data_IF_632119004980
#
_entry.id   IF_632119004980
#
_cell.length_a   1.000
_cell.length_b   1.000
_cell.length_c   1.000
_cell.angle_alpha   90.00
_cell.angle_beta   90.00
_cell.angle_gamma   90.00
#
_symmetry.space_group_name_H-M   'P 1'
#
loop_
_entity.id
_entity.type
_entity.pdbx_description
1 polymer ?
#
# COMPACT_ATOMS: atom_id res chain seq x y z
N UNK A 1 5.40 19.72 11.96
CA UNK A 1 6.45 20.23 11.31
C UNK A 1 6.93 20.01 9.82
N UNK A 2 7.31 21.06 9.08
CA UNK A 2 7.77 20.50 8.00
C UNK A 2 9.26 19.99 8.05
N UNK A 3 9.59 18.55 7.02
CA UNK A 3 10.46 17.76 7.48
C UNK A 3 11.57 18.47 6.63
N UNK A 4 12.69 18.66 6.62
CA UNK A 4 13.95 18.99 5.49
C UNK A 4 14.08 18.62 4.36
N UNK A 5 13.32 17.06 5.06
CA UNK A 5 13.18 16.29 3.69
C UNK A 5 12.21 16.21 2.59
N UNK A 6 11.71 17.18 2.39
CA UNK A 6 10.42 17.61 1.63
C UNK A 6 9.15 17.38 2.20
N UNK A 7 7.81 17.08 1.37
CA UNK A 7 6.43 17.45 1.88
C UNK A 7 6.02 16.00 2.11
N UNK A 8 5.76 16.01 3.39
CA UNK A 8 4.34 14.76 3.95
C UNK A 8 3.66 15.02 2.73
N UNK A 9 2.76 13.64 2.62
CA UNK A 9 1.40 13.61 2.22
C UNK A 9 0.69 12.48 3.44
N UNK A 10 -0.32 13.68 3.91
CA UNK A 10 -0.93 12.30 4.68
C UNK A 10 -2.97 12.41 4.26
N UNK A 11 -2.91 11.12 4.33
CA UNK A 11 -4.24 11.23 3.35
C UNK A 11 -5.45 10.66 4.45
N UNK A 12 -6.35 11.36 5.14
CA UNK A 12 -7.34 11.68 6.05
C UNK A 12 -8.54 10.52 6.06
N UNK A 13 -8.51 10.09 4.69
CA UNK A 13 -9.60 9.37 4.22
C UNK A 13 -8.91 7.55 3.98
N UNK A 14 -8.02 7.38 4.60
CA UNK A 14 -7.19 6.50 4.30
C UNK A 14 -6.75 5.85 5.38
N UNK A 15 -6.59 4.74 5.60
CA UNK A 15 -5.84 3.79 6.48
C UNK A 15 -5.23 4.92 7.03
N UNK A 16 -5.04 5.33 8.39
CA UNK A 16 -4.08 5.88 8.70
C UNK A 16 -2.42 4.84 9.73
N UNK A 17 -1.56 5.58 9.33
CA UNK A 17 -0.31 5.23 9.60
C UNK A 17 -0.37 4.30 10.78
N UNK A 18 0.06 3.09 11.10
CA UNK A 18 -0.10 2.53 12.86
C UNK A 18 1.16 3.13 13.46
N UNK A 19 1.84 3.55 13.34
CA UNK A 19 3.07 5.00 14.19
C UNK A 19 2.87 6.13 13.34
N UNK A 20 3.94 6.99 13.84
CA UNK A 20 4.05 8.74 13.07
C UNK A 20 4.67 8.93 12.16
N UNK A 21 4.12 8.39 10.95
CA UNK A 21 4.82 8.55 9.71
C UNK A 21 3.67 8.90 8.19
N UNK A 22 4.00 9.61 7.51
CA UNK A 22 3.55 10.04 6.33
C UNK A 22 3.30 8.47 5.53
N UNK A 23 2.06 8.89 4.58
CA UNK A 23 1.78 7.97 3.96
C UNK A 23 2.53 8.06 2.79
N UNK A 24 3.36 9.39 2.49
CA UNK A 24 4.21 9.22 1.40
C UNK A 24 4.78 10.61 1.79
N UNK A 25 6.10 10.93 1.11
CA UNK A 25 6.83 11.95 0.94
C UNK A 25 7.71 12.54 -0.13
N UNK A 26 7.61 13.66 -0.48
CA UNK A 26 7.88 14.49 -2.17
C UNK A 26 8.95 15.17 -2.04
N UNK A 27 10.02 14.43 -2.25
CA UNK A 27 11.52 15.03 -1.89
C UNK A 27 12.03 14.77 -3.40
N UNK A 28 12.69 16.20 -3.75
CA UNK A 28 13.65 16.36 -4.89
C UNK A 28 13.22 15.09 -6.27
N UNK A 29 11.76 15.33 -6.53
CA UNK A 29 11.40 15.13 -7.74
C UNK A 29 10.90 13.66 -7.58
N UNK A 30 11.21 13.19 -6.81
CA UNK A 30 10.66 11.85 -6.13
C UNK A 30 9.22 11.57 -5.29
N UNK A 31 8.51 10.88 -5.36
CA UNK A 31 7.65 9.66 -4.29
C UNK A 31 7.88 8.71 -3.76
N UNK A 32 8.30 8.82 -2.68
CA UNK A 32 8.61 8.03 -1.79
C UNK A 32 7.31 7.57 -0.93
N UNK A 33 6.67 6.29 -1.09
CA UNK A 33 5.43 5.77 -0.42
C UNK A 33 6.12 5.18 0.32
N UNK A 34 5.24 5.40 1.85
CA UNK A 34 5.77 3.87 2.94
C UNK A 34 5.21 2.85 2.75
N UNK A 35 5.36 1.79 3.07
CA UNK A 35 4.76 0.22 3.38
C UNK A 35 3.64 0.08 3.23
N UNK A 36 2.72 -0.07 2.20
CA UNK A 36 1.22 -0.77 2.02
C UNK A 36 0.64 -1.61 2.20
N UNK A 37 -0.18 -1.86 3.14
CA UNK A 37 -1.09 -3.18 3.16
C UNK A 37 -2.52 -2.92 2.51
N UNK A 38 -3.36 -4.33 2.20
CA UNK A 38 -4.47 -4.42 2.25
C UNK A 38 -5.49 -3.53 3.06
N UNK A 39 -5.01 -3.11 4.12
CA UNK A 39 -5.71 -2.14 5.12
C UNK A 39 -6.88 -1.26 5.12
N UNK A 40 -7.80 -1.26 5.42
CA UNK A 40 -9.10 -0.28 4.83
C UNK A 40 -9.01 0.91 6.56
N UNK A 41 -9.79 1.95 6.00
CA UNK A 41 -10.10 2.83 7.37
C UNK A 41 -10.46 2.55 8.66
N UNK A 42 -11.55 1.32 8.41
CA UNK A 42 -12.35 0.85 9.68
C UNK A 42 -11.27 -0.09 10.57
N UNK A 43 -9.70 -0.61 10.09
CA UNK A 43 -9.03 -1.59 10.31
C UNK A 43 -9.21 -2.76 9.81
N UNK A 44 -10.08 -2.47 8.99
CA UNK A 44 -10.53 -4.24 8.29
C UNK A 44 -9.49 -4.48 7.64
N UNK A 45 -9.48 -5.67 6.69
CA UNK A 45 -8.16 -5.81 6.05
C UNK A 45 -8.56 -6.58 4.08
N UNK A 46 -8.33 -5.79 3.20
CA UNK A 46 -9.14 -6.41 2.20
C UNK A 46 -8.33 -7.87 1.97
N UNK A 47 -9.30 -9.19 1.51
CA UNK A 47 -8.85 -10.26 1.57
C UNK A 47 -8.30 -11.16 2.50
N UNK A 48 -9.38 -10.57 3.64
CA UNK A 48 -8.92 -11.03 4.84
C UNK A 48 -10.31 -11.66 5.26
N UNK A 49 -10.38 -12.63 6.32
CA UNK A 49 -11.28 -13.50 7.17
C UNK A 49 -10.88 -13.79 8.26
N UNK A 50 -11.89 -13.71 8.75
CA UNK A 50 -11.66 -14.00 10.44
C UNK A 50 -12.35 -15.62 11.16
N UNK A 51 -11.74 -16.73 11.25
CA UNK A 51 -12.71 -17.57 11.18
C UNK A 51 -12.06 -18.32 12.96
N UNK A 52 -13.06 -19.44 13.40
CA UNK A 52 -12.63 -19.97 14.63
C UNK A 52 -11.25 -20.87 14.46
N UNK A 53 -10.78 -20.99 13.27
CA UNK A 53 -9.97 -21.55 12.93
C UNK A 53 -8.37 -20.91 12.61
N UNK A 54 -8.43 -19.76 12.62
CA UNK A 54 -7.40 -18.60 12.32
C UNK A 54 -7.85 -18.01 11.06
N UNK A 55 -7.18 -17.14 10.19
CA UNK A 55 -7.09 -16.18 9.23
C UNK A 55 -7.23 -16.86 7.79
N UNK A 56 -8.51 -16.64 7.23
CA UNK A 56 -8.27 -17.04 5.90
C UNK A 56 -7.78 -16.08 5.27
N UNK A 57 -7.01 -16.17 4.06
CA UNK A 57 -6.42 -14.88 3.20
C UNK A 57 -6.18 -15.00 1.89
N UNK A 58 -6.54 -14.25 1.58
CA UNK A 58 -6.44 -13.99 -0.03
C UNK A 58 -5.43 -13.48 -0.94
N UNK A 59 -4.14 -13.78 -1.24
CA UNK A 59 -3.18 -12.60 -1.73
C UNK A 59 -3.96 -12.25 -2.92
N UNK A 60 -4.56 -12.65 -3.74
CA UNK A 60 -5.13 -11.83 -5.00
C UNK A 60 -6.38 -10.15 -4.64
N UNK A 61 -6.73 -10.85 -3.78
CA UNK A 61 -7.58 -9.49 -3.07
C UNK A 61 -7.04 -8.95 -2.49
N UNK A 62 -5.61 -9.06 -1.72
CA UNK A 62 -5.15 -8.32 -0.51
C UNK A 62 -4.18 -7.56 -1.93
N UNK A 63 -3.75 -7.84 -2.76
CA UNK A 63 -2.21 -7.38 -3.74
C UNK A 63 -2.42 -6.51 -4.67
N UNK A 64 -4.39 -6.59 -5.36
CA UNK A 64 -5.45 -5.48 -6.17
C UNK A 64 -4.84 -4.40 -4.39
N UNK A 65 -5.97 -4.53 -3.57
CA UNK A 65 -5.91 -3.82 -2.85
C UNK A 65 -4.50 -2.93 -2.57
N UNK A 66 -3.65 -3.18 -2.18
CA UNK A 66 -2.54 -2.31 -1.95
C UNK A 66 -1.70 -1.89 -3.20
N UNK A 67 -2.14 -2.34 -4.40
CA UNK A 67 -1.85 -1.52 -5.22
C UNK A 67 -3.12 -0.21 -6.15
N UNK A 68 -4.01 -0.39 -5.54
CA UNK A 68 -5.31 0.77 -5.31
C UNK A 68 -4.58 2.02 -4.40
N UNK A 69 -4.29 1.39 -2.50
CA UNK A 69 -3.90 2.35 -1.78
C UNK A 69 -3.09 2.85 -2.43
N UNK A 70 -1.80 2.26 -2.82
CA UNK A 70 -1.01 2.97 -3.30
C UNK A 70 -1.00 3.59 -4.45
N UNK A 71 -2.20 3.49 -5.79
CA UNK A 71 -2.28 4.52 -6.84
C UNK A 71 -3.31 5.51 -5.94
N UNK A 72 -3.85 5.81 -5.01
CA UNK A 72 -4.80 6.76 -4.69
C UNK A 72 -3.71 7.72 -3.99
N UNK A 73 -2.69 7.14 -3.59
CA UNK A 73 -1.12 8.03 -2.98
C UNK A 73 -0.89 8.79 -3.72
N UNK A 74 -0.68 7.90 -4.71
CA UNK A 74 0.28 8.47 -6.06
C UNK A 74 -0.49 9.58 -6.95
N UNK A 75 -2.05 9.42 -6.81
CA UNK A 75 -2.80 10.72 -7.34
C UNK A 75 -2.69 11.49 -6.74
N UNK A 76 -2.69 11.94 -5.19
CA UNK A 76 -2.78 12.98 -4.19
C UNK A 76 -1.26 13.75 -4.42
N UNK A 77 -0.76 13.01 -4.76
CA UNK A 77 0.57 13.41 -5.14
C UNK A 77 0.65 14.28 -6.78
N UNK A 78 0.03 13.65 -7.53
CA UNK A 78 0.09 14.23 -9.18
C UNK A 78 0.54 13.51 -10.19
N UNK A 79 0.90 11.70 -9.53
CA UNK A 79 1.45 10.69 -10.22
C UNK A 79 0.27 9.94 -10.33
N UNK A 80 0.43 8.14 -10.71
CA UNK A 80 0.11 7.01 -10.92
C UNK A 80 0.71 5.88 -10.79
N UNK A 81 0.38 4.84 -11.24
CA UNK A 81 1.52 3.28 -10.73
C UNK A 81 2.15 3.25 -12.27
N UNK A 82 1.38 4.48 -13.55
CA UNK A 82 2.33 4.60 -14.42
C UNK A 82 3.81 5.00 -14.63
N UNK A 83 4.15 6.01 -13.03
CA UNK A 83 5.17 6.40 -12.59
C UNK A 83 6.28 6.01 -11.90
N UNK A 84 6.11 4.90 -11.33
CA UNK A 84 6.18 4.21 -10.48
C UNK A 84 7.96 3.22 -11.46
N UNK A 85 9.29 3.25 -10.66
CA UNK A 85 10.59 2.72 -10.88
C UNK A 85 10.92 1.80 -10.55
N UNK A 86 10.37 1.73 -8.92
CA UNK A 86 10.77 0.77 -8.45
C UNK A 86 9.73 0.41 -7.20
N UNK A 87 10.04 -0.97 -6.80
CA UNK A 87 9.08 -1.57 -5.93
C UNK A 87 9.45 -2.59 -5.34
N UNK A 88 9.59 -2.80 -3.63
CA UNK A 88 10.31 -3.31 -2.94
C UNK A 88 8.80 -4.35 -2.16
N UNK A 89 8.36 -5.62 -2.38
CA UNK A 89 7.27 -6.67 -2.23
C UNK A 89 7.62 -7.56 -0.94
N UNK A 90 7.31 -7.61 0.14
CA UNK A 90 7.35 -8.43 1.27
C UNK A 90 5.94 -9.15 1.46
N UNK A 91 6.44 -10.55 0.76
CA UNK A 91 5.77 -12.11 0.84
C UNK A 91 5.74 -12.21 2.73
N UNK A 92 4.71 -12.89 2.99
CA UNK A 92 5.40 -14.09 3.96
C UNK A 92 5.30 -15.11 4.09
N UNK A 93 4.71 -15.96 2.93
CA UNK A 93 4.58 -16.85 2.39
C UNK A 93 5.33 -17.23 0.57
N UNK A 94 6.18 -17.77 0.18
CA UNK A 94 6.32 -17.94 -1.03
C UNK A 94 5.23 -18.83 -1.89
N UNK A 95 4.82 -19.34 -1.50
CA UNK A 95 3.86 -20.16 -2.04
C UNK A 95 2.84 -19.03 -2.58
N UNK A 96 2.64 -18.18 -2.03
CA UNK A 96 1.61 -17.07 -2.56
C UNK A 96 2.08 -16.33 -3.94
N UNK A 97 3.65 -16.60 -4.57
CA UNK A 97 4.06 -15.49 -5.34
C UNK A 97 3.19 -15.79 -6.59
N UNK A 98 3.30 -17.34 -7.15
CA UNK A 98 2.70 -16.96 -8.22
C UNK A 98 1.20 -16.39 -8.07
N UNK A 99 0.41 -16.26 -7.52
CA UNK A 99 -1.09 -15.72 -6.96
C UNK A 99 -0.82 -14.35 -7.06
N UNK A 100 0.57 -13.63 -6.65
CA UNK A 100 0.43 -12.41 -6.20
C UNK A 100 0.86 -11.87 -7.73
N UNK A 101 1.81 -12.59 -8.26
CA UNK A 101 2.67 -12.20 -9.88
C UNK A 101 1.67 -11.99 -10.45
N UNK A 102 0.64 -12.45 -11.04
CA UNK A 102 -0.83 -12.68 -11.38
C UNK A 102 -1.60 -11.65 -11.55
N UNK A 103 -1.59 -11.17 -10.38
CA UNK A 103 -1.99 -9.84 -9.70
C UNK A 103 -2.03 -8.14 -10.13
N UNK A 104 -0.51 -8.07 -10.70
CA UNK A 104 0.42 -7.19 -10.80
C UNK A 104 0.57 -6.53 -12.29
N UNK A 105 -0.22 -7.10 -12.81
CA UNK A 105 -0.36 -7.00 -14.33
C UNK A 105 -1.92 -7.24 -14.86
N UNK A 106 -2.70 -6.22 -14.87
CA UNK A 106 -3.69 -5.94 -15.92
C UNK A 106 -3.81 -4.50 -16.65
#
# INVERSE_FOLDING_TARGET
>A
MASPNGQPLILKQKAQALAHYPHARIAGGFIFVSGISSRRLDNTYEGVIESPSGLILDIRAQTKAVLENINEILQAAGASLKNVVDLTVFLVDMEDYGAFNESTYD
#
